data_IF_583515793757
#
_entry.id   IF_583515793757
#
_cell.length_a   1.000
_cell.length_b   1.000
_cell.length_c   1.000
_cell.angle_alpha   90.00
_cell.angle_beta   90.00
_cell.angle_gamma   90.00
#
_symmetry.space_group_name_H-M   'P 1'
#
loop_
_entity.id
_entity.type
_entity.pdbx_description
1 polymer ?
#
# COMPACT_ATOMS: atom_id res chain seq x y z
N UNK A 1 8.72 -28.29 -20.21
CA UNK A 1 7.60 -28.14 -19.42
C UNK A 1 6.48 -29.31 -19.59
N UNK A 2 6.00 -29.82 -18.54
CA UNK A 2 4.95 -30.76 -18.24
C UNK A 2 4.13 -29.95 -18.96
N UNK A 3 3.18 -30.74 -19.70
CA UNK A 3 1.79 -30.56 -20.39
C UNK A 3 0.75 -29.75 -19.02
N UNK A 4 0.71 -28.66 -19.10
CA UNK A 4 -0.30 -28.02 -18.18
C UNK A 4 0.20 -26.88 -17.00
N UNK A 5 1.72 -26.86 -17.26
CA UNK A 5 1.67 -25.75 -16.58
C UNK A 5 2.08 -24.02 -16.54
N UNK A 6 1.16 -23.23 -16.16
CA UNK A 6 1.18 -21.84 -16.48
C UNK A 6 2.54 -21.04 -15.58
N UNK A 7 2.56 -20.08 -16.07
CA UNK A 7 3.98 -19.46 -16.11
C UNK A 7 3.25 -18.21 -15.29
N UNK A 8 3.71 -18.05 -13.97
CA UNK A 8 3.38 -16.85 -13.14
C UNK A 8 4.07 -15.60 -13.36
N UNK A 9 3.38 -14.36 -13.50
CA UNK A 9 3.82 -13.18 -13.55
C UNK A 9 3.04 -12.15 -12.34
N UNK A 10 4.27 -11.65 -11.88
CA UNK A 10 3.92 -10.89 -10.78
C UNK A 10 4.28 -9.39 -11.48
N UNK A 11 3.20 -8.62 -11.05
CA UNK A 11 3.23 -7.03 -11.28
C UNK A 11 3.20 -6.30 -10.61
N UNK A 12 2.70 -6.84 -9.09
CA UNK A 12 2.36 -5.67 -7.82
C UNK A 12 3.26 -5.86 -7.47
N UNK A 13 4.33 -4.27 -7.44
CA UNK A 13 5.72 -4.66 -7.06
C UNK A 13 6.62 -4.58 -8.13
N UNK A 14 7.46 -5.40 -7.82
CA UNK A 14 9.05 -5.41 -9.30
C UNK A 14 8.49 -6.30 -9.93
N UNK A 15 8.68 -6.12 -11.62
CA UNK A 15 8.42 -7.54 -12.35
C UNK A 15 9.01 -8.45 -12.01
N UNK A 16 7.86 -9.79 -12.01
CA UNK A 16 8.99 -10.93 -11.59
C UNK A 16 7.94 -12.50 -12.44
N UNK A 17 9.23 -13.04 -13.17
CA UNK A 17 8.56 -14.16 -13.76
C UNK A 17 9.30 -15.24 -12.68
N UNK A 18 7.72 -15.98 -11.99
CA UNK A 18 8.33 -17.01 -10.80
C UNK A 18 9.14 -17.95 -10.93
N UNK A 19 9.23 -18.53 -12.29
CA UNK A 19 9.95 -20.12 -12.67
C UNK A 19 11.46 -19.69 -13.39
N UNK A 20 12.01 -17.73 -12.92
CA UNK A 20 13.07 -17.03 -13.61
C UNK A 20 13.16 -16.32 -12.64
N UNK A 21 13.76 -16.64 -11.18
CA UNK A 21 13.78 -15.90 -10.35
C UNK A 21 15.05 -15.35 -9.95
N UNK A 22 16.55 -15.62 -10.88
CA UNK A 22 18.01 -15.21 -10.73
C UNK A 22 17.87 -14.71 -12.38
N UNK A 23 17.04 -14.92 -12.57
CA UNK A 23 16.97 -14.02 -14.37
C UNK A 23 16.78 -12.76 -14.35
N UNK A 24 18.01 -11.84 -14.50
CA UNK A 24 17.45 -10.10 -14.13
C UNK A 24 17.48 -9.18 -16.04
N UNK A 25 16.16 -8.74 -15.92
CA UNK A 25 15.58 -8.61 -16.84
C UNK A 25 16.02 -6.58 -16.71
N UNK A 26 16.51 -5.63 -17.67
CA UNK A 26 16.31 -4.56 -17.43
C UNK A 26 15.13 -3.72 -17.48
N UNK A 27 15.38 -2.89 -16.64
CA UNK A 27 13.74 -2.13 -16.72
C UNK A 27 12.94 -2.02 -18.21
N UNK A 28 13.52 -2.03 -19.10
CA UNK A 28 13.03 -1.82 -20.92
C UNK A 28 12.82 -3.10 -21.00
N UNK A 29 13.37 -3.91 -20.48
CA UNK A 29 13.07 -5.64 -21.02
C UNK A 29 11.64 -6.05 -20.31
N UNK A 30 11.82 -5.51 -19.06
CA UNK A 30 10.45 -6.17 -18.46
C UNK A 30 9.22 -4.82 -18.52
N UNK A 31 9.35 -4.25 -18.83
CA UNK A 31 8.50 -3.12 -19.41
C UNK A 31 7.73 -3.52 -20.88
N UNK A 32 8.43 -3.71 -21.83
CA UNK A 32 8.12 -4.59 -22.96
C UNK A 32 7.27 -6.09 -22.43
N UNK A 33 8.27 -6.74 -21.85
CA UNK A 33 7.15 -7.99 -21.29
C UNK A 33 5.75 -7.88 -21.25
N UNK A 34 5.96 -7.00 -19.54
CA UNK A 34 4.34 -6.30 -18.95
C UNK A 34 3.24 -5.75 -20.18
N UNK A 35 4.31 -4.84 -20.89
CA UNK A 35 3.06 -4.48 -21.67
C UNK A 35 2.32 -5.21 -22.67
N UNK A 36 3.21 -6.03 -23.43
CA UNK A 36 2.92 -7.40 -23.82
C UNK A 36 1.79 -8.21 -23.53
N UNK A 37 2.78 -8.99 -22.25
CA UNK A 37 1.12 -9.66 -21.32
C UNK A 37 0.22 -8.82 -20.75
N UNK A 38 0.07 -7.82 -20.37
CA UNK A 38 -0.92 -6.87 -19.82
C UNK A 38 -2.21 -6.64 -21.51
N UNK A 39 -1.33 -6.35 -22.43
CA UNK A 39 -2.37 -6.33 -23.89
C UNK A 39 -2.42 -7.54 -24.36
N UNK A 40 -2.19 -8.89 -24.07
CA UNK A 40 -2.03 -10.05 -25.00
C UNK A 40 -1.28 -10.65 -26.45
N UNK A 41 -2.26 -8.87 -27.26
CA UNK A 41 -1.76 -9.03 -28.62
C UNK A 41 -2.00 -7.69 -29.54
N UNK A 42 -0.61 -7.02 -29.55
CA UNK A 42 0.00 -5.99 -29.27
C UNK A 42 0.38 -5.49 -31.03
N UNK A 43 0.19 -5.00 -31.92
CA UNK A 43 1.40 -4.26 -32.83
C UNK A 43 2.49 -4.14 -32.55
N UNK A 44 4.08 -3.78 -33.23
CA UNK A 44 5.46 -3.71 -32.88
C UNK A 44 5.17 -2.01 -33.15
N UNK A 45 4.42 -1.51 -33.63
CA UNK A 45 4.28 0.28 -33.45
C UNK A 45 3.33 0.36 -31.79
N UNK A 46 2.50 -0.12 -31.67
CA UNK A 46 1.98 -0.20 -30.26
C UNK A 46 2.86 -0.20 -28.71
N UNK A 47 3.90 -1.08 -29.48
CA UNK A 47 4.94 -1.32 -28.28
C UNK A 47 5.64 -0.22 -28.12
N UNK A 48 6.29 -0.07 -29.34
CA UNK A 48 6.97 1.26 -29.69
C UNK A 48 6.58 2.67 -29.01
N UNK A 49 5.51 2.98 -29.22
CA UNK A 49 4.41 3.85 -28.77
C UNK A 49 4.16 3.91 -27.40
N UNK A 50 3.76 3.03 -27.02
CA UNK A 50 3.50 3.07 -25.13
C UNK A 50 4.84 2.89 -24.33
N UNK A 51 5.92 2.12 -24.95
CA UNK A 51 7.32 1.63 -24.12
C UNK A 51 8.61 3.02 -23.97
N UNK A 52 8.38 3.91 -25.06
CA UNK A 52 9.14 4.81 -25.47
C UNK A 52 8.55 6.07 -25.57
N UNK A 53 9.35 7.02 -24.74
CA UNK A 53 8.88 8.58 -25.63
C UNK A 53 9.23 8.91 -27.04
N UNK A 54 8.30 9.30 -27.72
CA UNK A 54 8.39 9.97 -28.96
C UNK A 54 9.83 10.48 -29.67
N UNK A 55 10.82 10.78 -28.72
CA UNK A 55 11.89 11.22 -28.79
C UNK A 55 13.26 10.30 -28.74
N UNK A 56 12.96 9.17 -27.80
CA UNK A 56 13.82 8.27 -27.72
C UNK A 56 13.20 6.82 -28.22
N UNK A 57 12.58 6.54 -29.15
CA UNK A 57 11.79 5.44 -29.86
C UNK A 57 12.95 4.73 -30.57
N UNK A 58 13.00 3.77 -30.32
CA UNK A 58 14.16 3.00 -31.32
C UNK A 58 12.89 2.71 -32.90
N UNK A 59 14.01 2.34 -33.67
CA UNK A 59 13.53 1.76 -35.08
C UNK A 59 13.23 0.34 -35.05
N UNK A 60 12.31 0.27 -36.30
CA UNK A 60 11.53 -1.25 -35.91
C UNK A 60 12.69 -2.10 -35.88
N UNK A 61 13.83 -2.28 -36.27
CA UNK A 61 14.76 -3.63 -36.56
C UNK A 61 15.38 -3.49 -35.05
N UNK A 62 15.46 -2.05 -34.46
CA UNK A 62 16.15 -2.24 -32.97
C UNK A 62 15.23 -3.14 -32.19
N UNK A 63 14.01 -2.95 -31.94
CA UNK A 63 12.93 -3.89 -31.38
C UNK A 63 13.40 -4.96 -31.07
N UNK A 64 13.62 -5.73 -32.30
CA UNK A 64 13.41 -6.88 -32.83
C UNK A 64 14.98 -7.47 -31.61
N UNK A 65 15.83 -6.61 -31.96
CA UNK A 65 17.13 -7.06 -30.92
C UNK A 65 16.54 -7.49 -29.59
N UNK A 66 15.47 -6.04 -29.27
CA UNK A 66 15.23 -6.35 -27.45
C UNK A 66 14.38 -7.46 -27.51
N UNK A 67 13.63 -8.03 -28.30
CA UNK A 67 12.79 -9.11 -28.38
C UNK A 67 13.58 -10.54 -28.44
N UNK A 68 14.89 -10.74 -29.06
CA UNK A 68 15.69 -11.62 -29.13
C UNK A 68 16.66 -11.53 -27.92
N UNK A 69 16.64 -10.73 -27.18
CA UNK A 69 17.65 -10.64 -26.02
C UNK A 69 16.66 -11.09 -24.67
N UNK A 70 15.36 -10.86 -24.94
CA UNK A 70 14.35 -10.97 -23.91
C UNK A 70 13.75 -12.70 -24.19
N UNK A 71 14.10 -12.90 -25.57
CA UNK A 71 13.46 -14.56 -25.96
C UNK A 71 14.55 -15.58 -25.11
N UNK A 72 16.02 -15.00 -25.40
CA UNK A 72 17.56 -15.48 -24.70
C UNK A 72 17.23 -15.94 -23.22
N UNK A 73 16.61 -14.83 -22.95
CA UNK A 73 16.35 -14.51 -21.10
C UNK A 73 15.05 -15.63 -20.59
N UNK A 74 14.17 -15.54 -21.55
CA UNK A 74 13.05 -16.32 -20.77
C UNK A 74 13.59 -18.06 -21.50
N UNK A 75 14.56 -18.50 -22.12
CA UNK A 75 14.44 -19.85 -22.36
C UNK A 75 13.68 -20.76 -22.90
N UNK A 76 13.06 -21.86 -22.67
CA UNK A 76 12.35 -22.27 -22.80
C UNK A 76 10.82 -22.31 -22.36
N UNK A 77 11.12 -21.00 -21.39
CA UNK A 77 9.36 -21.50 -20.65
C UNK A 77 8.50 -20.90 -20.82
N UNK A 78 8.91 -19.38 -21.78
CA UNK A 78 7.87 -18.53 -22.79
C UNK A 78 8.89 -17.53 -23.73
N UNK A 79 8.25 -17.04 -25.04
CA UNK A 79 9.10 -16.62 -25.85
C UNK A 79 7.77 -15.18 -25.81
N UNK A 80 8.51 -13.76 -26.13
CA UNK A 80 7.64 -13.19 -27.43
C UNK A 80 7.99 -13.45 -28.86
N UNK A 81 6.35 -14.16 -29.42
CA UNK A 81 6.64 -14.49 -30.92
C UNK A 81 5.53 -13.14 -31.71
N UNK A 82 6.80 -13.00 -32.49
CA UNK A 82 6.12 -11.74 -33.67
C UNK A 82 5.64 -12.42 -34.74
N UNK A 83 4.50 -12.25 -35.25
CA UNK A 83 3.69 -13.12 -36.45
C UNK A 83 2.79 -11.99 -36.83
N UNK A 84 3.18 -11.22 -38.09
CA UNK A 84 2.32 -10.47 -39.20
C UNK A 84 2.34 -8.92 -38.29
N UNK A 85 3.64 -8.84 -37.69
CA UNK A 85 3.96 -7.48 -36.85
C UNK A 85 3.26 -7.47 -34.94
N UNK A 86 2.67 -8.62 -35.34
CA UNK A 86 1.62 -8.88 -33.78
C UNK A 86 2.49 -9.37 -32.99
N UNK A 87 3.08 -9.10 -31.79
CA UNK A 87 3.96 -9.21 -30.38
C UNK A 87 2.86 -10.15 -29.47
N UNK A 88 2.76 -11.36 -28.81
CA UNK A 88 2.64 -12.11 -27.95
C UNK A 88 3.14 -12.74 -27.43
N UNK A 89 2.98 -13.30 -25.91
CA UNK A 89 3.52 -14.00 -25.48
C UNK A 89 3.25 -15.30 -25.29
N UNK A 90 3.89 -16.63 -26.10
CA UNK A 90 3.58 -18.13 -26.02
C UNK A 90 4.67 -18.90 -24.79
N UNK A 91 4.37 -19.76 -24.31
CA UNK A 91 2.70 -19.99 -24.08
C UNK A 91 1.39 -19.11 -23.78
N UNK A 92 0.69 -19.11 -24.48
CA UNK A 92 -0.31 -17.91 -24.23
C UNK A 92 -1.42 -18.18 -22.68
N UNK A 93 -0.72 -19.26 -21.67
CA UNK A 93 -0.71 -19.76 -20.35
C UNK A 93 -0.36 -19.15 -19.34
N UNK A 94 -0.68 -17.84 -19.17
CA UNK A 94 0.18 -17.12 -18.81
C UNK A 94 -0.75 -16.77 -17.43
N UNK A 95 -0.69 -16.69 -15.97
CA UNK A 95 -1.41 -16.36 -14.64
C UNK A 95 -0.50 -15.02 -14.22
N UNK A 96 -1.35 -14.22 -14.26
CA UNK A 96 -1.09 -12.39 -13.67
C UNK A 96 -1.14 -12.71 -12.36
N UNK A 97 -0.71 -11.58 -11.11
CA UNK A 97 -1.59 -11.20 -9.82
C UNK A 97 -2.68 -9.98 -10.71
N UNK A 98 -2.33 -9.48 -11.36
CA UNK A 98 -3.23 -8.24 -12.00
C UNK A 98 -4.35 -8.48 -12.74
N UNK A 99 -4.49 -9.92 -13.13
CA UNK A 99 -5.79 -10.28 -13.80
C UNK A 99 -6.55 -11.31 -12.94
N UNK A 100 -6.16 -12.04 -11.62
CA UNK A 100 -6.50 -12.61 -10.49
C UNK A 100 -7.08 -10.98 -9.59
N UNK A 101 -6.16 -10.25 -9.12
CA UNK A 101 -6.92 -9.28 -8.27
C UNK A 101 -7.95 -8.58 -9.22
N UNK A 102 -8.22 -8.60 -10.47
CA UNK A 102 -9.51 -7.89 -11.00
C UNK A 102 -10.70 -8.57 -10.94
N UNK A 103 -10.01 -10.06 -11.06
CA UNK A 103 -11.46 -11.15 -11.31
C UNK A 103 -11.74 -11.24 -9.70
N UNK A 104 -10.98 -10.90 -8.83
CA UNK A 104 -11.88 -11.33 -7.55
C UNK A 104 -11.73 -9.74 -6.77
N UNK A 105 -12.02 -8.90 -7.50
CA UNK A 105 -12.36 -7.65 -6.97
C UNK A 105 -13.57 -7.11 -7.32
N UNK A 106 -13.45 -7.32 -9.24
CA UNK A 106 -14.94 -6.74 -9.63
C UNK A 106 -16.17 -7.37 -9.17
N UNK A 107 -15.77 -8.41 -9.21
CA UNK A 107 -17.07 -9.75 -8.95
C UNK A 107 -17.49 -9.57 -8.04
N UNK A 108 -16.68 -9.15 -6.80
CA UNK A 108 -16.74 -9.68 -5.36
C UNK A 108 -17.13 -8.53 -4.57
N UNK A 109 -17.32 -7.47 -5.20
CA UNK A 109 -17.45 -6.05 -4.58
C UNK A 109 -18.91 -5.79 -4.69
N UNK A 110 -19.46 -6.12 -6.15
CA UNK A 110 -20.98 -6.35 -6.32
C UNK A 110 -21.48 -7.10 -5.65
N UNK A 111 -20.95 -8.55 -5.40
CA UNK A 111 -21.40 -9.71 -4.35
C UNK A 111 -21.35 -9.55 -3.03
N UNK A 112 -20.55 -8.39 -2.30
CA UNK A 112 -20.56 -8.13 -1.18
C UNK A 112 -19.57 -9.29 -0.70
N UNK A 113 -18.92 -10.34 -1.74
CA UNK A 113 -17.92 -11.61 -1.09
C UNK A 113 -17.01 -11.18 -0.61
N UNK A 114 -17.01 -11.40 1.06
CA UNK A 114 -15.60 -10.99 1.52
C UNK A 114 -14.62 -11.97 1.97
N UNK A 115 -14.66 -13.19 1.41
CA UNK A 115 -13.85 -14.05 1.25
C UNK A 115 -12.52 -13.76 -0.10
N UNK A 116 -13.72 -13.50 -1.29
CA UNK A 116 -12.49 -13.21 -2.56
C UNK A 116 -12.05 -11.85 -2.54
N UNK A 117 -12.59 -10.96 -1.61
CA UNK A 117 -12.34 -9.57 -1.21
C UNK A 117 -11.17 -9.41 -0.33
N UNK A 118 -11.08 -10.29 0.65
CA UNK A 118 -10.16 -10.72 1.32
C UNK A 118 -8.15 -11.54 0.39
N UNK A 119 -8.59 -11.90 -0.31
CA UNK A 119 -7.84 -12.66 -1.91
C UNK A 119 -7.63 -11.50 -2.20
N UNK A 120 -8.37 -10.89 -2.74
CA UNK A 120 -7.84 -9.81 -3.21
C UNK A 120 -6.37 -8.58 -3.21
N UNK A 121 -7.56 -8.65 -1.65
CA UNK A 121 -6.72 -7.15 -1.02
C UNK A 121 -5.23 -8.25 -0.89
N UNK A 122 -5.16 -9.75 -0.21
CA UNK A 122 -3.68 -10.01 -0.45
C UNK A 122 -2.98 -10.18 -1.47
N UNK A 123 -3.59 -9.94 -2.60
CA UNK A 123 -2.58 -10.23 -3.84
C UNK A 123 -1.86 -8.81 -3.87
N UNK A 124 -2.26 -7.89 -3.27
CA UNK A 124 -1.63 -6.34 -3.85
C UNK A 124 -1.01 -5.93 -2.57
N UNK A 125 0.07 -6.39 -3.01
CA UNK A 125 1.56 -6.19 -1.85
C UNK A 125 2.66 -4.98 -2.63
N UNK A 126 2.06 -3.91 -3.60
CA UNK A 126 3.04 -2.94 -4.28
C UNK A 126 1.89 -2.18 -5.50
N UNK A 127 2.74 -1.37 -5.74
CA UNK A 127 2.25 -0.37 -7.15
C UNK A 127 2.15 -1.47 -8.18
N UNK A 128 1.34 -1.15 -8.91
CA UNK A 128 1.76 -1.82 -10.55
C UNK A 128 2.81 -1.37 -11.07
N UNK A 129 3.90 -2.27 -11.12
CA UNK A 129 5.16 -1.68 -11.68
C UNK A 129 5.48 -0.70 -11.55
N UNK A 130 6.65 0.02 -9.85
CA UNK A 130 6.92 0.41 -9.86
C UNK A 130 7.68 1.23 -10.18
N UNK A 131 8.58 0.90 -10.65
CA UNK A 131 10.34 0.79 -11.64
C UNK A 131 9.95 1.77 -12.94
N UNK A 132 8.27 1.34 -13.21
CA UNK A 132 8.10 1.83 -14.56
C UNK A 132 7.55 3.05 -15.04
N UNK A 133 7.55 4.10 -15.58
CA UNK A 133 7.60 5.83 -15.84
C UNK A 133 6.80 5.96 -16.92
N UNK A 134 6.93 4.59 -17.36
CA UNK A 134 5.60 5.25 -18.67
C UNK A 134 4.26 5.64 -18.83
N UNK A 135 3.43 6.16 -19.46
CA UNK A 135 2.56 6.75 -19.51
C UNK A 135 0.93 5.58 -19.03
N UNK A 136 1.33 4.50 -19.52
CA UNK A 136 0.89 3.36 -19.54
C UNK A 136 0.73 2.33 -18.36
N UNK A 137 2.16 2.58 -17.75
CA UNK A 137 1.78 2.29 -16.42
C UNK A 137 1.77 2.52 -15.54
N UNK A 138 2.00 4.00 -15.46
CA UNK A 138 1.16 4.98 -14.39
C UNK A 138 -0.37 4.89 -14.50
N UNK A 139 -0.96 5.24 -15.55
CA UNK A 139 -2.59 4.76 -15.66
C UNK A 139 -2.86 4.04 -15.17
N UNK A 140 -2.41 2.26 -15.33
CA UNK A 140 -2.80 1.16 -14.66
C UNK A 140 -2.56 1.07 -13.69
N UNK A 141 -1.38 1.75 -12.98
CA UNK A 141 -1.35 1.68 -11.75
C UNK A 141 -2.40 2.60 -10.89
N UNK A 142 -2.68 3.75 -11.35
CA UNK A 142 -3.67 4.21 -10.87
C UNK A 142 -5.01 3.57 -10.18
N UNK A 143 -5.50 2.97 -11.53
CA UNK A 143 -6.73 2.60 -11.94
C UNK A 143 -6.43 1.23 -10.81
N UNK A 144 -5.20 0.38 -10.34
CA UNK A 144 -5.28 -0.66 -9.41
C UNK A 144 -5.40 -0.27 -8.40
N UNK A 145 -4.42 0.89 -7.72
CA UNK A 145 -4.36 1.16 -6.68
C UNK A 145 -5.61 2.16 -5.98
N UNK A 146 -6.49 2.96 -7.11
CA UNK A 146 -8.07 2.97 -6.41
C UNK A 146 -9.10 1.95 -6.33
N UNK A 147 -8.78 0.96 -7.03
CA UNK A 147 -9.38 -0.42 -6.83
C UNK A 147 -9.27 -1.14 -5.69
N UNK A 148 -8.05 -1.31 -5.13
CA UNK A 148 -7.25 -1.67 -4.20
C UNK A 148 -7.77 -0.68 -2.87
N UNK A 149 -7.58 0.42 -2.95
CA UNK A 149 -8.20 1.18 -1.69
C UNK A 149 -9.97 0.73 -1.52
N UNK A 150 -10.61 0.69 -2.33
CA UNK A 150 -12.06 0.44 -2.22
C UNK A 150 -12.07 -0.88 -1.61
N UNK A 151 -11.65 -1.88 -2.43
CA UNK A 151 -11.59 -3.43 -1.63
C UNK A 151 -11.17 -3.19 -0.32
N UNK A 152 -10.14 -2.19 0.31
CA UNK A 152 -10.05 -2.78 1.65
C UNK A 152 -10.77 -1.18 2.16
N UNK A 153 -11.38 -0.41 1.43
CA UNK A 153 -12.43 -0.21 2.85
C UNK A 153 -13.58 -0.58 2.68
N UNK A 154 -14.27 -1.50 2.09
CA UNK A 154 -14.92 -2.39 1.78
C UNK A 154 -14.98 -3.12 3.15
N UNK A 155 -13.35 -3.79 3.03
CA UNK A 155 -13.44 -5.27 4.05
C UNK A 155 -13.03 -4.41 5.82
N UNK A 156 -12.63 -3.41 5.73
CA UNK A 156 -12.81 -2.64 6.48
C UNK A 156 -14.38 -2.32 7.66
N UNK A 157 -14.95 -1.82 6.66
CA UNK A 157 -16.18 -1.48 7.11
C UNK A 157 -17.17 -3.02 7.38
N UNK A 158 -17.08 -4.17 6.65
CA UNK A 158 -17.52 -4.77 6.90
C UNK A 158 -17.15 -6.04 7.97
N UNK A 159 -16.07 -5.67 8.26
CA UNK A 159 -15.52 -6.49 9.37
C UNK A 159 -16.05 -6.02 11.04
N UNK A 160 -15.72 -7.21 11.64
CA UNK A 160 -16.59 -7.00 13.15
C UNK A 160 -15.55 -6.96 13.88
N UNK A 161 -14.48 -7.57 14.03
CA UNK A 161 -13.07 -7.72 14.80
C UNK A 161 -12.58 -6.54 14.51
N UNK A 162 -12.28 -5.24 15.29
CA UNK A 162 -11.49 -3.88 15.31
C UNK A 162 -9.77 -4.90 14.75
N UNK A 163 -8.95 -5.76 15.52
CA UNK A 163 -7.79 -6.08 15.08
C UNK A 163 -7.82 -6.52 13.29
N UNK A 164 -8.62 -7.14 13.03
CA UNK A 164 -8.76 -7.04 11.76
C UNK A 164 -8.85 -5.68 10.86
N UNK A 165 -9.97 -4.84 11.14
CA UNK A 165 -10.52 -3.89 10.69
C UNK A 165 -8.79 -2.15 10.61
N UNK A 166 -8.07 -2.87 11.84
CA UNK A 166 -7.34 -1.81 11.85
C UNK A 166 -5.69 -2.71 11.10
N UNK A 167 -5.81 -4.32 10.54
CA UNK A 167 -4.56 -4.71 9.88
C UNK A 167 -5.14 -4.30 8.53
N UNK A 168 -6.42 -4.58 7.83
CA UNK A 168 -6.56 -3.50 6.66
C UNK A 168 -6.29 -2.17 6.47
N UNK A 169 -6.73 -1.49 7.50
CA UNK A 169 -6.48 -0.30 7.13
C UNK A 169 -4.42 0.41 7.31
N UNK A 170 -3.95 -0.81 8.00
CA UNK A 170 -2.50 -0.44 8.12
C UNK A 170 -1.79 -0.74 7.18
N UNK A 171 -2.00 -1.71 6.00
CA UNK A 171 -1.63 -2.61 4.86
C UNK A 171 -1.96 -0.93 3.97
N UNK A 172 -3.44 -0.60 3.44
CA UNK A 172 -3.57 0.61 2.89
C UNK A 172 -2.36 1.74 3.36
N UNK A 173 -2.31 2.26 4.37
CA UNK A 173 -1.34 2.97 4.78
C UNK A 173 -0.06 2.97 4.10
N UNK A 174 0.57 1.47 4.81
CA UNK A 174 1.79 1.29 4.07
C UNK A 174 1.98 1.84 2.43
N UNK A 175 0.88 1.36 2.09
CA UNK A 175 0.75 1.60 0.50
C UNK A 175 -0.06 2.57 -0.10
N UNK A 176 0.12 3.85 1.04
CA UNK A 176 0.12 4.98 0.28
C UNK A 176 -1.18 5.88 0.91
N UNK A 177 -2.15 5.03 1.51
CA UNK A 177 -3.78 5.25 1.75
C UNK A 177 -3.57 7.07 2.15
N UNK A 178 -4.25 8.28 1.54
CA UNK A 178 -4.15 9.41 1.68
C UNK A 178 -4.81 9.92 3.80
N UNK A 179 -4.26 10.76 4.13
CA UNK A 179 -4.55 10.89 5.49
C UNK A 179 -5.76 11.35 5.72
N UNK A 180 -6.52 11.89 4.94
CA UNK A 180 -7.76 12.74 4.87
C UNK A 180 -8.92 11.50 4.86
N UNK A 181 -9.08 10.32 4.44
CA UNK A 181 -9.41 8.94 4.09
C UNK A 181 -8.77 8.38 5.23
N UNK A 182 -8.00 8.22 5.34
CA UNK A 182 -7.34 7.30 6.81
C UNK A 182 -7.92 7.93 8.04
N UNK A 183 -7.70 9.16 8.36
CA UNK A 183 -9.05 9.89 9.41
C UNK A 183 -10.36 9.78 9.45
N UNK A 184 -10.69 9.68 8.22
CA UNK A 184 -12.59 9.86 8.30
C UNK A 184 -12.86 8.42 8.60
N UNK A 185 -11.90 7.11 8.34
CA UNK A 185 -12.02 5.68 8.51
C UNK A 185 -11.94 5.42 9.91
N UNK A 186 -10.86 6.24 10.80
CA UNK A 186 -10.50 6.02 11.88
C UNK A 186 -11.70 6.35 12.94
N UNK A 187 -12.31 8.00 12.46
CA UNK A 187 -13.18 8.87 12.99
C UNK A 187 -14.73 7.43 13.28
N UNK A 188 -14.69 6.34 12.49
CA UNK A 188 -15.93 5.89 12.56
C UNK A 188 -15.82 4.65 12.54
N UNK A 189 -14.17 4.18 13.16
CA UNK A 189 -14.01 3.05 13.72
C UNK A 189 -14.17 3.26 15.31
N UNK A 190 -13.99 4.50 15.98
CA UNK A 190 -13.78 5.10 17.03
C UNK A 190 -15.46 4.99 17.33
N UNK A 191 -16.09 5.59 16.31
CA UNK A 191 -17.74 5.63 17.10
C UNK A 191 -18.02 4.25 17.02
N UNK A 192 -17.64 3.16 16.50
CA UNK A 192 -18.45 1.97 16.51
C UNK A 192 -18.01 1.41 17.80
N UNK A 193 -17.08 1.41 18.37
CA UNK A 193 -15.91 0.24 19.41
C UNK A 193 -15.81 1.31 20.75
N UNK A 194 -16.08 3.31 20.56
CA UNK A 194 -16.12 3.13 21.78
C UNK A 194 -14.75 3.84 22.22
N UNK A 195 -13.84 3.94 21.22
CA UNK A 195 -12.38 3.75 21.71
C UNK A 195 -11.67 5.01 22.19
N UNK A 196 -11.74 5.28 23.31
CA UNK A 196 -10.27 5.97 24.12
C UNK A 196 -9.14 5.69 23.77
N UNK A 197 -8.59 4.19 23.15
CA UNK A 197 -7.03 3.64 23.22
C UNK A 197 -7.03 2.97 21.77
N UNK A 198 -5.76 3.68 21.24
CA UNK A 198 -5.70 3.03 19.23
C UNK A 198 -4.32 1.69 19.80
N UNK A 199 -4.34 1.19 18.59
CA UNK A 199 -3.06 -0.13 18.74
C UNK A 199 -1.72 0.81 18.55
N UNK A 200 -1.00 -0.13 18.61
CA UNK A 200 0.46 0.31 18.86
C UNK A 200 0.67 1.08 17.15
N UNK A 201 0.08 -0.25 16.00
CA UNK A 201 0.64 0.09 14.77
C UNK A 201 -0.39 1.39 14.56
N UNK A 202 -1.22 1.72 14.84
CA UNK A 202 -1.91 2.98 14.52
C UNK A 202 -1.09 4.33 14.84
N UNK A 203 -1.06 4.05 16.29
CA UNK A 203 -0.04 4.77 16.99
C UNK A 203 1.78 5.26 16.34
N UNK A 204 2.17 4.00 15.68
CA UNK A 204 2.95 4.49 14.99
C UNK A 204 3.23 5.05 13.91
N UNK A 205 2.04 4.38 12.77
CA UNK A 205 1.78 5.20 11.47
C UNK A 205 1.43 6.58 12.07
N UNK A 206 0.67 7.34 12.72
CA UNK A 206 0.37 8.64 12.93
C UNK A 206 1.83 9.56 13.49
N UNK A 207 2.89 8.56 14.12
CA UNK A 207 3.91 9.17 14.61
C UNK A 207 5.12 9.27 13.33
N UNK A 208 5.23 8.35 12.70
CA UNK A 208 5.92 8.46 11.51
C UNK A 208 5.63 9.36 10.65
N UNK A 209 4.12 9.17 10.31
CA UNK A 209 3.41 10.56 9.43
C UNK A 209 3.77 11.94 10.08
N UNK A 210 3.32 11.97 10.94
CA UNK A 210 4.08 13.57 11.88
C UNK A 210 5.20 13.88 11.90
N UNK A 211 6.07 13.05 11.82
CA UNK A 211 7.79 13.23 11.69
C UNK A 211 8.25 13.67 10.58
N UNK A 212 7.12 12.99 9.65
CA UNK A 212 7.70 13.55 8.08
C UNK A 212 7.25 14.90 7.84
N UNK A 213 5.89 15.71 8.55
CA UNK A 213 5.11 16.76 8.13
C UNK A 213 6.05 17.87 8.32
N UNK A 214 5.92 18.97 7.43
CA UNK A 214 7.34 19.79 7.36
C UNK A 214 6.36 20.52 8.78
N UNK A 215 5.18 21.07 9.23
CA UNK A 215 4.51 21.14 10.08
C UNK A 215 3.73 19.90 11.30
N UNK A 216 4.38 19.76 12.09
CA UNK A 216 3.70 18.46 12.72
C UNK A 216 2.31 18.86 13.60
N UNK A 217 1.32 18.14 13.54
CA UNK A 217 0.25 18.15 14.03
C UNK A 217 0.02 17.77 15.65
N UNK A 218 1.00 17.12 15.89
CA UNK A 218 1.04 16.46 16.99
C UNK A 218 2.30 16.11 18.05
N UNK A 219 2.27 16.15 19.00
CA UNK A 219 3.28 16.04 20.08
C UNK A 219 3.65 14.66 20.14
N UNK A 220 4.59 13.96 19.97
CA UNK A 220 4.40 12.41 20.53
C UNK A 220 5.69 12.23 21.64
N UNK A 221 5.11 11.60 22.65
CA UNK A 221 5.48 11.29 24.67
C UNK A 221 5.19 10.11 25.05
N UNK A 222 6.20 9.93 25.54
CA UNK A 222 5.66 8.69 26.61
C UNK A 222 5.64 9.46 27.63
N UNK A 223 4.48 8.41 28.75
CA UNK A 223 4.25 9.03 29.77
C UNK A 223 4.36 7.58 30.93
N UNK A 224 5.14 7.58 32.03
CA UNK A 224 5.35 6.44 32.87
C UNK A 224 4.67 6.99 34.30
N UNK A 225 3.42 6.77 34.94
CA UNK A 225 2.71 7.12 36.09
C UNK A 225 3.95 6.40 37.33
N UNK A 226 3.69 6.92 38.59
CA UNK A 226 4.04 6.06 39.73
C UNK A 226 2.83 4.87 40.02
N UNK A 227 1.76 5.19 39.80
CA UNK A 227 0.88 4.66 40.18
C UNK A 227 -0.04 4.52 39.04
N UNK A 228 -1.28 3.15 39.15
CA UNK A 228 -2.21 3.46 38.14
C UNK A 228 -3.19 4.47 38.10
N UNK A 229 -3.22 4.67 36.97
CA UNK A 229 -3.58 6.37 36.27
C UNK A 229 -4.84 6.24 35.67
N UNK A 230 -5.81 6.15 35.24
CA UNK A 230 -7.14 6.33 33.89
C UNK A 230 -6.86 7.00 32.93
N UNK A 231 -5.81 7.53 32.35
CA UNK A 231 -5.09 8.12 31.43
C UNK A 231 -6.20 8.63 30.27
N UNK A 232 -6.84 7.57 29.87
CA UNK A 232 -8.33 7.28 28.72
C UNK A 232 -9.22 8.47 29.18
N UNK A 233 -9.74 8.64 30.52
CA UNK A 233 -10.85 9.57 30.84
C UNK A 233 -10.08 11.22 30.67
N UNK A 234 -8.92 11.20 30.44
CA UNK A 234 -8.17 12.44 30.80
C UNK A 234 -7.67 13.47 30.27
N UNK A 235 -7.80 12.81 28.69
CA UNK A 235 -7.15 13.60 27.29
C UNK A 235 -8.49 14.46 26.68
N UNK A 236 -7.65 15.04 25.94
CA UNK A 236 -8.74 15.91 24.94
C UNK A 236 -9.46 14.90 23.66
N UNK A 237 -10.03 15.35 22.98
CA UNK A 237 -10.84 15.04 21.83
C UNK A 237 -10.06 15.39 20.84
N UNK A 238 -9.42 14.25 20.01
CA UNK A 238 -8.13 14.10 18.83
C UNK A 238 -6.72 13.99 19.09
N UNK A 239 -7.09 14.36 21.03
CA UNK A 239 -5.47 13.63 21.35
C UNK A 239 -5.65 12.11 21.05
N UNK A 240 -4.40 11.36 20.85
CA UNK A 240 -4.34 9.61 20.83
C UNK A 240 -3.36 8.99 21.49
N UNK A 241 -3.91 7.96 22.18
CA UNK A 241 -3.66 7.40 23.50
C UNK A 241 -3.56 5.78 23.13
N UNK A 242 -1.74 5.01 23.17
CA UNK A 242 -1.70 3.87 23.35
C UNK A 242 -1.33 3.43 24.47
N UNK A 243 -1.88 2.64 25.08
CA UNK A 243 -1.44 2.15 26.38
C UNK A 243 -0.58 0.90 26.44
N UNK A 244 0.62 0.76 26.92
CA UNK A 244 1.51 -0.22 26.81
C UNK A 244 0.86 -1.11 28.12
N UNK A 245 1.01 -0.69 29.38
CA UNK A 245 0.72 -1.64 30.18
C UNK A 245 -0.04 -0.74 31.28
N UNK A 246 0.00 -0.99 32.67
CA UNK A 246 -0.68 -0.61 34.35
C UNK A 246 -0.60 1.06 33.77
N UNK A 247 0.91 1.13 33.61
CA UNK A 247 1.53 2.76 34.02
C UNK A 247 2.46 3.00 33.19
N UNK A 248 2.17 2.53 32.09
CA UNK A 248 2.47 3.21 30.52
C UNK A 248 1.99 3.55 29.43
N UNK A 249 2.24 4.94 29.26
CA UNK A 249 1.40 5.20 27.99
C UNK A 249 2.03 6.08 26.67
N UNK A 250 1.86 5.79 25.40
CA UNK A 250 2.52 6.52 24.11
C UNK A 250 0.97 7.50 24.13
N UNK A 251 1.51 8.29 23.88
CA UNK A 251 0.35 10.03 23.52
C UNK A 251 0.85 10.75 21.87
N UNK A 252 0.04 10.99 21.61
CA UNK A 252 0.02 11.82 20.66
C UNK A 252 -1.29 13.01 20.74
N UNK A 253 -0.21 14.25 21.54
CA UNK A 253 -1.37 15.21 21.59
C UNK A 253 -1.21 16.16 20.53
N UNK A 254 -2.38 16.34 20.51
CA UNK A 254 -3.13 17.37 19.25
C UNK A 254 -2.45 18.82 19.60
N UNK A 255 -1.65 19.10 18.66
CA UNK A 255 -0.73 20.58 18.44
C UNK A 255 -2.20 22.13 19.03
N UNK A 256 -2.18 22.78 19.57
CA UNK A 256 -2.85 23.72 19.82
C UNK A 256 -1.82 24.94 18.73
N UNK A 257 -2.05 25.27 17.35
CA UNK A 257 -1.27 26.31 16.55
C UNK A 257 -1.09 27.63 17.01
N UNK A 258 -1.95 28.07 18.20
CA UNK A 258 -1.49 29.16 18.65
C UNK A 258 -0.90 29.17 19.76
N UNK A 259 0.05 28.35 20.36
CA UNK A 259 0.96 27.77 21.74
C UNK A 259 2.49 27.56 20.74
N UNK A 260 3.29 27.12 21.58
CA UNK A 260 4.17 26.55 21.46
C UNK A 260 4.25 25.33 22.31
N UNK A 261 4.75 24.72 21.45
CA UNK A 261 5.34 22.85 21.86
C UNK A 261 5.34 22.53 23.10
N UNK A 262 5.99 23.79 23.47
CA UNK A 262 6.61 23.44 25.13
C UNK A 262 5.24 23.80 26.34
N UNK A 263 4.62 25.11 25.79
CA UNK A 263 3.17 25.46 26.77
C UNK A 263 2.27 24.55 26.47
N UNK A 264 1.99 23.88 25.26
CA UNK A 264 1.48 22.85 24.94
C UNK A 264 1.41 20.95 25.82
N UNK A 265 2.66 20.95 26.20
CA UNK A 265 2.97 20.04 27.00
C UNK A 265 3.02 20.32 28.63
N UNK A 266 3.19 21.64 28.60
CA UNK A 266 3.02 22.06 30.31
C UNK A 266 1.33 21.95 30.40
N UNK A 267 0.95 22.73 29.75
CA UNK A 267 -1.04 22.85 30.16
C UNK A 267 -1.37 21.08 30.28
N UNK A 268 -0.94 20.37 29.24
CA UNK A 268 -1.48 18.68 29.13
C UNK A 268 -0.78 18.04 30.86
N UNK A 269 0.52 18.57 31.37
CA UNK A 269 0.70 17.39 32.18
C UNK A 269 0.18 18.25 33.58
N UNK A 270 -0.12 20.00 33.76
CA UNK A 270 -0.95 20.75 34.28
C UNK A 270 -2.20 19.89 34.61
N UNK A 271 -2.78 19.35 33.92
CA UNK A 271 -4.28 18.85 34.32
C UNK A 271 -4.72 17.77 34.51
N UNK A 272 -3.48 16.89 33.99
CA UNK A 272 -3.48 15.64 34.38
C UNK A 272 -3.04 15.31 35.94
N UNK A 273 -1.87 16.35 36.42
CA UNK A 273 -1.46 16.52 37.96
C UNK A 273 -2.39 17.33 38.79
N UNK A 274 -3.44 18.69 38.48
CA UNK A 274 -4.66 18.61 38.58
C UNK A 274 -5.43 17.58 39.25
N UNK A 275 -6.16 16.45 38.30
CA UNK A 275 -5.69 15.24 38.47
C UNK A 275 -5.73 13.88 39.27
N UNK A 276 -4.84 14.56 39.81
CA UNK A 276 -3.97 13.96 41.39
C UNK A 276 -2.80 12.52 40.33
N UNK A 277 -2.93 12.16 39.20
CA UNK A 277 -1.54 11.55 38.07
C UNK A 277 -0.06 11.92 38.94
N UNK A 278 0.21 11.02 39.30
CA UNK A 278 1.78 11.16 40.00
C UNK A 278 2.66 10.37 38.80
N UNK A 279 2.95 11.52 38.04
CA UNK A 279 3.76 11.38 37.43
C UNK A 279 5.32 11.15 37.43
N UNK A 280 5.96 9.72 37.00
CA UNK A 280 7.12 9.42 37.48
C UNK A 280 8.38 10.22 36.45
N UNK A 281 8.14 9.95 34.72
CA UNK A 281 8.68 10.44 33.54
C UNK A 281 8.05 11.15 32.67
N UNK A 282 8.26 11.26 32.07
CA UNK A 282 8.03 11.87 30.39
C UNK A 282 9.22 11.92 29.65
N UNK A 283 8.82 11.46 28.49
CA UNK A 283 9.53 11.59 27.18
C UNK A 283 8.70 12.26 25.91
N UNK A 284 10.11 12.91 25.11
CA UNK A 284 9.29 13.45 23.63
C UNK A 284 9.66 12.47 22.85
N UNK A 285 9.03 12.07 21.84
CA UNK A 285 9.08 11.02 20.62
C UNK A 285 8.44 11.90 19.37
#
# INVERSE_FOLDING_TARGET
MKEGESIKVITFGDFLISELKNTHFSPKESEILAFVIYKKHVSVENVLENVWDINQMPCRNDITVFFSKINKKLKNIARLNTKDSIVSVVPNKIETDFENFERLSLVSLDKKDTKSLKKAFDIYNGDFLPSISSDWALSVRMYYREAFFEVGKYLVYSETNVTNEMMYLKKMIDLGLDYNVVKLIVEEIEKRYEFDLVYEDFFDYVLLKNKLMRFSSYIGMVIIFDKEFPLEDNIRKGDIILKIDTLTYKILIERNWKLSKEKDIELFLEKLKNKNAKIKKVEII
#
